data_IF_697092642237
#
_entry.id   IF_697092642237
#
_cell.length_a   1.000
_cell.length_b   1.000
_cell.length_c   1.000
_cell.angle_alpha   90.00
_cell.angle_beta   90.00
_cell.angle_gamma   90.00
#
_symmetry.space_group_name_H-M   'P 1'
#
loop_
_entity.id
_entity.type
_entity.pdbx_description
1 polymer ?
#
# COMPACT_ATOMS: atom_id res chain seq x y z
N UNK A 1 -17.75 8.00 1.54
CA UNK A 1 -16.64 7.63 1.29
C UNK A 1 -16.10 7.77 2.52
N UNK A 2 -15.56 6.41 2.90
CA UNK A 2 -14.78 6.23 4.11
C UNK A 2 -13.39 6.80 4.34
N UNK A 3 -12.63 6.73 3.09
CA UNK A 3 -11.38 7.90 2.61
C UNK A 3 -11.44 9.22 2.93
N UNK A 4 -12.61 9.89 2.86
CA UNK A 4 -12.59 11.47 3.45
C UNK A 4 -13.20 11.54 4.66
N UNK A 5 -13.57 10.44 5.47
CA UNK A 5 -13.80 10.57 6.75
C UNK A 5 -12.47 10.22 7.81
N UNK A 6 -11.76 9.90 7.00
CA UNK A 6 -10.36 9.16 7.78
C UNK A 6 -9.70 10.10 7.50
N UNK A 7 -10.05 11.01 6.32
CA UNK A 7 -8.73 12.32 5.88
C UNK A 7 -8.71 13.41 6.72
N UNK A 8 -10.25 13.42 7.33
CA UNK A 8 -11.20 14.22 8.00
C UNK A 8 -9.96 14.54 9.84
N UNK A 9 -10.37 13.24 10.19
CA UNK A 9 -9.59 12.98 11.03
C UNK A 9 -8.31 12.81 11.08
N UNK A 10 -7.54 12.50 10.23
CA UNK A 10 -5.97 12.66 10.12
C UNK A 10 -5.70 14.26 10.15
N UNK A 11 -6.48 15.33 9.73
CA UNK A 11 -6.23 16.32 9.26
C UNK A 11 -6.66 17.10 10.96
N UNK A 12 -7.57 17.04 11.51
CA UNK A 12 -8.40 17.42 12.78
C UNK A 12 -6.67 17.27 13.69
N UNK A 13 -6.46 16.06 13.69
CA UNK A 13 -5.40 15.19 14.45
C UNK A 13 -4.08 16.51 14.45
N UNK A 14 -3.23 16.42 12.90
CA UNK A 14 -2.29 17.07 12.88
C UNK A 14 -2.58 18.69 12.76
N UNK A 15 -3.81 19.48 13.08
CA UNK A 15 -3.91 20.81 12.96
C UNK A 15 -3.32 20.77 14.75
N UNK A 16 -3.44 20.11 15.48
CA UNK A 16 -2.50 20.70 17.15
C UNK A 16 -1.33 20.70 17.13
N UNK A 17 -1.28 21.63 17.48
CA UNK A 17 0.50 21.92 17.63
C UNK A 17 1.54 20.89 17.81
N UNK A 18 1.69 19.87 18.32
CA UNK A 18 1.82 18.66 18.87
C UNK A 18 3.26 18.43 18.57
N UNK A 19 3.40 18.45 17.14
CA UNK A 19 4.79 17.96 16.34
C UNK A 19 5.68 18.95 17.04
N UNK A 20 5.60 20.24 16.69
CA UNK A 20 6.82 21.36 16.91
C UNK A 20 6.94 21.25 18.59
N UNK A 21 6.28 20.58 19.15
CA UNK A 21 6.76 20.14 21.02
C UNK A 21 6.53 18.74 21.43
N UNK A 22 6.64 17.94 20.45
CA UNK A 22 6.99 16.32 20.76
C UNK A 22 8.26 16.42 21.35
N UNK A 23 8.02 16.08 22.77
CA UNK A 23 9.38 16.06 23.51
C UNK A 23 9.64 14.33 23.67
N UNK A 24 8.56 13.61 23.04
CA UNK A 24 8.78 12.03 23.32
C UNK A 24 8.89 11.54 21.63
N UNK A 25 9.56 12.06 21.00
CA UNK A 25 10.06 11.63 19.86
C UNK A 25 11.15 10.23 19.58
N UNK A 26 11.04 9.45 19.09
CA UNK A 26 11.65 8.32 19.01
C UNK A 26 12.93 8.46 18.24
N UNK A 27 12.92 9.72 17.72
CA UNK A 27 14.13 10.01 16.85
C UNK A 27 14.95 10.97 17.67
N UNK A 28 14.41 11.53 18.98
CA UNK A 28 15.13 12.01 19.83
C UNK A 28 15.86 13.51 18.72
N UNK A 29 17.23 13.89 19.40
CA UNK A 29 17.41 15.47 18.70
C UNK A 29 17.65 15.44 17.07
N UNK A 30 17.58 14.23 16.56
CA UNK A 30 17.27 14.13 15.23
C UNK A 30 16.14 14.25 14.68
N UNK A 31 14.90 14.37 15.26
CA UNK A 31 13.58 14.97 15.12
C UNK A 31 13.19 16.63 14.38
N UNK A 32 13.45 16.70 13.18
CA UNK A 32 13.59 18.04 12.38
C UNK A 32 12.03 18.65 12.90
N UNK A 33 10.81 18.30 13.79
CA UNK A 33 9.92 18.60 14.00
C UNK A 33 8.86 18.82 13.03
N UNK A 34 8.85 18.10 11.54
CA UNK A 34 8.56 18.43 10.59
C UNK A 34 8.18 17.61 10.19
N UNK A 35 7.15 17.00 10.22
CA UNK A 35 6.38 15.26 9.27
C UNK A 35 7.11 15.34 7.76
N UNK A 36 7.33 16.42 7.01
CA UNK A 36 7.32 16.02 5.62
C UNK A 36 8.99 16.05 5.68
N UNK A 37 9.64 16.60 6.37
CA UNK A 37 11.18 16.09 6.58
C UNK A 37 11.70 15.01 6.87
N UNK A 38 10.70 14.29 8.27
CA UNK A 38 10.46 13.51 8.60
C UNK A 38 10.24 11.76 7.63
N UNK A 39 9.47 12.33 6.77
CA UNK A 39 9.17 11.19 5.86
C UNK A 39 10.10 11.24 4.70
N UNK A 40 10.56 12.49 4.11
CA UNK A 40 11.89 12.53 3.07
C UNK A 40 13.09 11.68 3.90
N UNK A 41 13.23 11.82 5.36
CA UNK A 41 14.42 11.03 5.98
C UNK A 41 14.31 9.86 5.93
N UNK A 42 12.93 9.52 6.53
CA UNK A 42 12.41 7.90 5.79
C UNK A 42 12.49 7.08 4.85
N UNK A 43 12.34 8.08 3.43
CA UNK A 43 12.41 7.43 2.08
C UNK A 43 13.48 7.40 1.22
N UNK A 44 14.20 8.72 1.79
CA UNK A 44 15.55 8.84 0.90
C UNK A 44 16.68 9.24 2.56
N UNK A 45 17.07 8.03 3.17
CA UNK A 45 17.84 7.99 4.21
C UNK A 45 19.39 8.61 4.14
N UNK A 46 19.50 8.74 2.93
CA UNK A 46 20.64 9.88 2.62
C UNK A 46 20.68 11.35 2.62
N UNK A 47 19.40 11.65 2.87
CA UNK A 47 18.86 13.29 3.66
C UNK A 47 19.10 13.78 5.07
N UNK A 48 19.36 12.58 5.37
CA UNK A 48 19.02 12.28 7.19
C UNK A 48 20.07 13.33 7.55
N UNK A 49 20.36 14.03 9.20
CA UNK A 49 21.47 14.48 9.27
C UNK A 49 22.65 13.03 9.41
N UNK A 50 23.90 13.41 9.62
CA UNK A 50 25.03 12.94 9.55
C UNK A 50 24.73 12.25 11.22
N UNK A 51 25.06 10.97 11.33
CA UNK A 51 24.86 9.81 12.36
C UNK A 51 23.87 10.07 13.24
N UNK A 52 22.64 10.06 12.30
CA UNK A 52 20.88 9.72 12.55
C UNK A 52 20.94 8.54 12.42
N UNK A 53 20.00 7.94 13.35
CA UNK A 53 19.99 6.55 13.53
C UNK A 53 19.02 6.60 12.02
N UNK A 54 18.18 5.32 11.73
CA UNK A 54 17.41 5.09 10.63
C UNK A 54 16.26 5.46 10.81
N UNK A 55 15.81 6.18 10.06
CA UNK A 55 13.84 7.17 10.63
C UNK A 55 13.13 5.03 10.11
N UNK A 56 11.89 5.31 11.22
CA UNK A 56 11.11 4.50 10.81
C UNK A 56 9.93 5.04 11.44
N UNK A 57 9.03 4.20 10.57
CA UNK A 57 7.51 4.17 11.03
C UNK A 57 6.94 3.93 12.61
N UNK A 58 7.15 5.14 13.55
CA UNK A 58 7.17 4.91 14.69
C UNK A 58 6.47 6.54 15.39
N UNK A 59 5.83 7.20 14.38
CA UNK A 59 5.56 8.54 15.00
C UNK A 59 3.90 8.60 14.36
N UNK A 60 3.45 9.02 14.95
CA UNK A 60 1.92 9.27 14.75
C UNK A 60 1.54 10.28 14.03
N UNK A 61 2.22 11.44 14.33
CA UNK A 61 1.85 12.86 13.64
C UNK A 61 2.17 12.61 12.40
N UNK A 62 3.50 11.88 11.76
CA UNK A 62 3.98 11.35 10.93
C UNK A 62 3.24 10.29 9.69
N UNK A 63 2.18 9.72 10.48
CA UNK A 63 1.11 9.08 10.58
C UNK A 63 0.19 9.75 9.49
N UNK A 64 -0.20 10.86 10.63
CA UNK A 64 -1.29 11.32 10.00
C UNK A 64 -1.27 12.32 8.55
N UNK A 65 0.08 12.73 8.58
CA UNK A 65 0.75 14.00 7.81
C UNK A 65 0.67 12.62 6.31
N UNK A 66 1.78 11.43 6.51
CA UNK A 66 1.27 10.56 5.17
C UNK A 66 0.09 10.21 5.06
N UNK A 67 -0.74 9.63 5.60
CA UNK A 67 -2.27 9.73 5.15
C UNK A 67 -2.72 10.79 4.39
N UNK A 68 -2.62 11.88 4.79
CA UNK A 68 -3.23 13.02 3.77
C UNK A 68 -2.00 13.21 2.55
N UNK A 69 -0.71 13.04 2.61
CA UNK A 69 -0.07 13.41 1.50
C UNK A 69 -0.38 12.25 0.36
N UNK A 70 -0.64 11.06 0.94
CA UNK A 70 -0.53 10.34 0.06
C UNK A 70 -1.54 9.07 -0.70
N UNK A 71 -2.83 9.21 0.97
CA UNK A 71 -3.81 8.51 0.79
C UNK A 71 -4.69 8.21 -1.01
N UNK A 72 -5.06 9.39 -0.93
CA UNK A 72 -6.03 9.68 -2.08
C UNK A 72 -4.87 9.62 -4.02
N UNK A 73 -4.19 9.40 -3.67
CA UNK A 73 -2.96 8.97 -4.52
C UNK A 73 -2.80 7.32 -5.05
N UNK A 74 -2.50 6.45 -3.47
CA UNK A 74 -2.69 5.50 -3.52
C UNK A 74 -4.13 4.47 -4.06
N UNK A 75 -5.04 5.27 -3.15
CA UNK A 75 -6.55 4.58 -3.26
C UNK A 75 -6.90 4.50 -4.86
N UNK A 76 -6.81 6.13 -5.45
CA UNK A 76 -6.42 5.69 -7.13
C UNK A 76 -6.00 4.79 -7.63
N UNK A 77 -4.80 4.42 -7.32
CA UNK A 77 -3.86 3.17 -8.25
C UNK A 77 -4.23 2.07 -8.05
N UNK A 78 -5.25 1.83 -6.87
CA UNK A 78 -5.81 0.66 -6.77
C UNK A 78 -6.74 0.70 -7.17
N UNK A 79 -7.98 1.93 -7.23
CA UNK A 79 -9.08 1.73 -7.90
C UNK A 79 -9.08 1.26 -9.05
N UNK A 80 -7.89 1.66 -10.10
CA UNK A 80 -7.28 1.29 -11.44
C UNK A 80 -7.35 0.16 -11.52
N UNK A 81 -6.57 -0.47 -10.73
CA UNK A 81 -5.85 -1.85 -10.84
C UNK A 81 -7.07 -3.01 -10.54
N UNK A 82 -8.20 -2.49 -9.70
CA UNK A 82 -9.17 -3.67 -8.61
C UNK A 82 -10.22 -3.44 -9.90
N UNK A 83 -10.30 -2.55 -10.66
CA UNK A 83 -11.38 -1.98 -12.00
C UNK A 83 -10.83 -3.22 -13.25
N UNK A 84 -10.04 -3.91 -13.25
CA UNK A 84 -9.25 -4.49 -13.79
C UNK A 84 -9.17 -6.26 -13.28
N UNK A 85 -9.78 -6.13 -12.35
CA UNK A 85 -10.07 -7.90 -11.67
C UNK A 85 -11.51 -8.20 -11.82
N UNK A 86 -11.69 -8.39 -13.57
CA UNK A 86 -13.46 -8.61 -13.74
C UNK A 86 -13.74 -10.02 -12.52
N UNK A 87 -13.31 -11.22 -12.22
CA UNK A 87 -14.08 -11.90 -11.27
C UNK A 87 -13.67 -11.41 -9.91
N UNK A 88 -13.77 -10.44 -9.27
CA UNK A 88 -14.41 -9.17 -8.20
C UNK A 88 -14.94 -8.63 -8.31
N UNK A 89 -15.34 -7.98 -9.35
CA UNK A 89 -16.30 -7.14 -9.40
C UNK A 89 -17.86 -7.26 -9.48
N UNK A 90 -18.10 -8.66 -9.39
CA UNK A 90 -19.51 -9.31 -8.80
C UNK A 90 -19.39 -10.18 -7.89
N UNK A 91 -19.68 -10.41 -6.42
CA UNK A 91 -19.03 -11.47 -5.59
C UNK A 91 -20.33 -11.08 -4.55
N UNK A 92 -20.52 -12.10 -3.99
CA UNK A 92 -21.59 -11.88 -2.57
C UNK A 92 -20.82 -11.89 -1.66
N UNK A 93 -20.13 -12.62 -1.11
CA UNK A 93 -18.33 -11.81 0.25
C UNK A 93 -17.17 -11.53 -0.42
N UNK A 94 -16.48 -10.41 -0.31
CA UNK A 94 -14.84 -10.07 -0.67
C UNK A 94 -13.98 -10.48 0.32
N UNK A 95 -13.07 -11.40 0.34
CA UNK A 95 -12.14 -11.73 0.98
C UNK A 95 -10.49 -10.88 0.82
N UNK A 96 -10.57 -10.23 1.55
CA UNK A 96 -9.01 -9.31 1.51
C UNK A 96 -8.24 -9.63 2.47
N UNK A 97 -6.82 -9.62 1.68
CA UNK A 97 -5.34 -9.63 2.49
C UNK A 97 -4.73 -8.81 2.21
N UNK A 98 -4.02 -8.05 3.09
CA UNK A 98 -3.49 -7.14 2.66
C UNK A 98 -2.50 -6.60 3.77
N UNK A 99 -1.69 -6.85 2.81
CA UNK A 99 -0.10 -6.87 3.25
C UNK A 99 0.58 -5.00 3.55
N UNK A 100 1.25 -5.10 4.22
CA UNK A 100 1.56 -3.79 4.51
C UNK A 100 0.48 -2.75 4.76
N UNK A 101 -0.72 -2.74 5.42
CA UNK A 101 -1.74 -2.52 4.89
C UNK A 101 -1.93 -0.78 5.30
N UNK A 102 -0.71 -0.37 6.28
CA UNK A 102 -0.46 1.23 6.74
C UNK A 102 -2.09 1.66 6.79
N UNK A 103 -2.53 2.90 6.03
CA UNK A 103 -4.19 3.33 6.25
C UNK A 103 -4.91 3.09 5.24
N UNK A 104 -4.83 1.90 5.28
CA UNK A 104 -5.87 0.79 4.39
C UNK A 104 -6.31 1.57 3.36
N UNK A 105 -5.07 1.91 2.30
CA UNK A 105 -5.85 2.55 1.32
C UNK A 105 -6.80 1.67 0.06
N UNK A 106 -6.50 0.23 0.21
CA UNK A 106 -7.16 -0.76 -0.77
C UNK A 106 -8.15 -0.81 -0.22
N UNK A 107 -8.81 -0.96 0.97
CA UNK A 107 -10.07 -0.73 1.71
C UNK A 107 -11.15 0.61 1.15
N UNK A 108 -10.12 1.29 0.78
CA UNK A 108 -11.20 2.85 0.54
C UNK A 108 -11.05 3.03 -0.98
N UNK A 109 -10.45 2.03 -1.72
CA UNK A 109 -10.28 1.83 -3.04
C UNK A 109 -11.31 1.06 -2.73
N UNK A 110 -12.05 0.20 -2.54
CA UNK A 110 -13.03 -0.73 -2.71
C UNK A 110 -14.33 -0.29 -2.28
N UNK A 111 -14.15 0.46 -1.19
CA UNK A 111 -15.32 1.64 -0.44
C UNK A 111 -16.11 2.43 -1.91
N UNK A 112 -15.15 3.26 -2.12
CA UNK A 112 -15.33 4.43 -3.29
C UNK A 112 -15.75 3.44 -4.41
N UNK A 113 -14.73 2.80 -4.92
CA UNK A 113 -15.47 1.78 -6.13
C UNK A 113 -17.05 1.24 -6.09
N UNK A 114 -17.13 0.97 -4.97
CA UNK A 114 -18.89 0.44 -4.61
C UNK A 114 -19.56 1.31 -4.56
N UNK A 115 -19.30 2.70 -4.02
CA UNK A 115 -20.24 3.56 -3.97
C UNK A 115 -20.22 4.69 -5.15
N UNK A 116 -19.00 4.03 -6.05
CA UNK A 116 -19.08 4.40 -7.70
C UNK A 116 -20.19 3.72 -8.95
N UNK A 117 -20.98 2.36 -7.79
CA UNK A 117 -21.15 0.86 -8.31
C UNK A 117 -20.20 0.72 -9.42
N UNK A 118 -19.13 0.75 -9.44
CA UNK A 118 -18.14 0.00 -10.40
C UNK A 118 -18.17 -1.30 -10.08
N UNK A 119 -18.31 -1.54 -8.72
CA UNK A 119 -17.82 -2.84 -7.98
C UNK A 119 -19.41 -3.61 -7.46
N UNK A 120 -19.60 -4.79 -7.09
CA UNK A 120 -20.70 -4.89 -6.45
C UNK A 120 -20.05 -5.96 -4.96
N UNK A 121 -20.89 -6.11 -3.96
CA UNK A 121 -20.35 -7.06 -3.31
C UNK A 121 -21.31 -6.72 -2.02
N UNK A 122 -21.77 -8.08 -0.97
CA UNK A 122 -22.99 -7.74 0.28
C UNK A 122 -21.79 -7.54 1.42
N UNK A 123 -20.77 -8.13 1.02
CA UNK A 123 -20.18 -7.89 2.35
C UNK A 123 -18.10 -7.91 2.26
N UNK A 124 -17.39 -7.67 2.80
CA UNK A 124 -16.46 -7.58 3.00
C UNK A 124 -16.04 -8.58 4.37
N UNK A 125 -14.23 -9.13 3.93
CA UNK A 125 -13.89 -9.73 5.83
C UNK A 125 -12.44 -9.21 4.96
N UNK A 126 -11.95 -8.41 5.56
CA UNK A 126 -10.62 -7.66 5.37
C UNK A 126 -9.70 -7.94 6.52
N UNK A 127 -8.25 -8.22 6.20
CA UNK A 127 -7.28 -8.27 6.89
C UNK A 127 -6.08 -8.42 6.73
N UNK A 128 -5.91 -6.87 7.32
CA UNK A 128 -4.88 -6.30 7.24
C UNK A 128 -3.81 -6.18 8.06
N UNK A 129 -2.77 -6.38 7.58
CA UNK A 129 -1.11 -6.84 8.12
C UNK A 129 -0.07 -5.61 8.11
N UNK A 130 0.52 -5.31 8.92
CA UNK A 130 1.47 -4.35 9.27
C UNK A 130 1.99 -4.44 10.35
N UNK A 131 3.29 -3.86 10.48
CA UNK A 131 4.13 -4.45 11.26
C UNK A 131 4.00 -3.30 12.53
N UNK A 132 3.79 -1.73 11.67
CA UNK A 132 4.01 -0.93 12.96
C UNK A 132 2.79 -0.55 13.41
N UNK A 133 2.00 -1.44 14.41
CA UNK A 133 0.72 -1.27 15.45
C UNK A 133 0.89 0.38 15.90
N UNK A 134 1.67 1.23 16.48
CA UNK A 134 1.76 2.39 17.41
C UNK A 134 1.11 3.43 16.50
N UNK A 135 1.96 3.13 15.10
CA UNK A 135 1.60 4.46 14.41
C UNK A 135 0.79 4.14 13.37
N UNK A 136 0.30 3.22 13.14
CA UNK A 136 -1.09 3.04 12.69
C UNK A 136 -2.64 2.91 13.31
N UNK A 137 -2.30 2.79 14.81
CA UNK A 137 -3.08 2.69 15.78
C UNK A 137 -4.48 3.84 15.53
N UNK A 138 -4.67 5.03 15.59
CA UNK A 138 -5.23 5.83 15.56
C UNK A 138 -6.26 5.86 14.44
N UNK A 139 -5.42 5.34 13.20
CA UNK A 139 -6.08 5.18 11.86
C UNK A 139 -7.16 3.89 11.84
N UNK A 140 -6.70 2.73 12.11
CA UNK A 140 -7.13 2.12 12.23
C UNK A 140 -8.25 1.81 13.18
N UNK A 141 -8.48 2.24 14.41
CA UNK A 141 -9.14 2.87 15.22
C UNK A 141 -10.85 3.72 14.41
N UNK A 142 -9.95 4.78 14.11
CA UNK A 142 -11.16 5.45 13.33
C UNK A 142 -11.79 4.40 12.23
N UNK A 143 -11.04 3.81 11.48
CA UNK A 143 -11.66 2.87 10.05
C UNK A 143 -12.55 2.03 10.94
N UNK A 144 -12.30 1.68 12.23
CA UNK A 144 -13.33 0.44 12.82
C UNK A 144 -14.62 1.28 13.59
N UNK A 145 -14.51 2.43 13.79
CA UNK A 145 -15.92 3.39 13.97
C UNK A 145 -16.21 3.80 13.17
N UNK A 146 -15.78 3.90 11.75
CA UNK A 146 -16.35 4.64 11.00
C UNK A 146 -16.99 3.73 9.34
N UNK A 147 -16.49 2.53 9.85
CA UNK A 147 -16.79 0.98 8.81
C UNK A 147 -18.06 0.57 8.97
N UNK A 148 -18.69 0.09 7.21
CA UNK A 148 -20.26 -0.23 7.56
C UNK A 148 -20.61 -1.62 8.05
N UNK A 149 -21.80 -1.83 8.43
CA UNK A 149 -21.79 -3.06 9.28
C UNK A 149 -21.29 -4.05 8.63
N UNK A 150 -21.31 -3.91 6.98
CA UNK A 150 -21.27 -5.27 6.13
C UNK A 150 -19.44 -5.41 5.81
N UNK A 151 -19.10 -4.56 6.90
CA UNK A 151 -16.89 -4.96 6.59
C UNK A 151 -16.46 -5.17 7.87
N UNK A 152 -16.30 -6.81 7.84
CA UNK A 152 -15.59 -7.42 8.88
C UNK A 152 -13.70 -6.85 8.96
N UNK A 153 -13.38 -6.42 10.40
CA UNK A 153 -12.06 -5.62 9.40
C UNK A 153 -11.14 -6.40 10.66
N UNK A 154 -9.95 -7.37 10.81
CA UNK A 154 -9.11 -7.61 11.93
C UNK A 154 -7.63 -7.35 10.95
N UNK A 155 -6.72 -6.50 12.31
CA UNK A 155 -5.56 -5.81 12.14
C UNK A 155 -4.68 -6.98 12.63
N UNK A 156 -3.48 -7.48 11.79
CA UNK A 156 -2.34 -8.04 12.35
C UNK A 156 -1.04 -7.48 12.29
N UNK A 157 -0.91 -6.80 13.37
CA UNK A 157 0.40 -6.57 13.79
C UNK A 157 1.84 -7.17 13.61
N UNK A 158 1.91 -7.84 12.83
CA UNK A 158 2.83 -8.71 13.24
C UNK A 158 3.97 -8.83 12.03
N UNK A 159 5.18 -9.67 11.64
CA UNK A 159 5.55 -9.78 10.24
C UNK A 159 4.93 -10.77 9.50
N UNK A 160 4.76 -10.44 7.96
CA UNK A 160 4.34 -10.99 7.02
C UNK A 160 4.10 -12.25 6.49
N UNK A 161 5.57 -12.73 6.63
CA UNK A 161 5.68 -14.06 6.66
C UNK A 161 5.79 -14.67 7.47
N UNK A 162 5.31 -14.73 8.69
CA UNK A 162 4.97 -15.13 9.76
C UNK A 162 3.12 -15.09 10.09
N UNK A 163 3.00 -14.55 9.69
CA UNK A 163 1.14 -14.50 9.39
C UNK A 163 0.88 -15.33 8.11
N UNK A 164 1.45 -15.52 7.14
CA UNK A 164 1.35 -16.28 6.17
C UNK A 164 1.51 -18.00 6.48
N UNK A 165 2.22 -17.93 7.31
CA UNK A 165 2.62 -19.31 7.83
C UNK A 165 1.11 -19.75 8.25
N UNK A 166 0.51 -18.97 9.36
CA UNK A 166 -0.55 -19.21 10.46
C UNK A 166 -2.05 -19.05 9.69
N UNK A 167 -2.08 -18.57 8.28
CA UNK A 167 -2.80 -18.13 7.58
C UNK A 167 -2.87 -19.71 6.50
N UNK A 168 -1.49 -20.45 5.96
CA UNK A 168 -1.85 -21.30 5.80
C UNK A 168 -2.26 -22.31 5.82
N UNK A 169 -2.20 -22.41 7.62
CA UNK A 169 -3.09 -23.45 8.02
C UNK A 169 -3.83 -23.39 8.51
N UNK A 170 -4.24 -22.22 8.06
CA UNK A 170 -6.37 -21.81 8.32
C UNK A 170 -7.12 -22.52 7.09
N UNK A 171 -8.75 -22.18 7.60
CA UNK A 171 -9.74 -22.40 6.55
C UNK A 171 -9.68 -21.37 5.69
N UNK A 172 -9.29 -20.01 6.06
CA UNK A 172 -9.60 -18.75 5.45
C UNK A 172 -8.73 -18.61 4.33
N UNK A 173 -9.28 -18.43 3.09
CA UNK A 173 -8.53 -17.94 2.00
C UNK A 173 -9.17 -16.95 1.56
N UNK A 174 -8.29 -16.05 1.11
CA UNK A 174 -8.78 -14.71 0.43
C UNK A 174 -9.16 -14.94 -1.25
N UNK A 175 -9.75 -13.68 -1.78
CA UNK A 175 -10.20 -13.80 -3.58
C UNK A 175 -9.31 -12.60 -3.67
N UNK A 176 -9.05 -11.27 -3.10
CA UNK A 176 -8.24 -10.57 -3.26
C UNK A 176 -6.99 -10.37 -2.25
N UNK A 177 -5.82 -10.70 -3.01
CA UNK A 177 -4.23 -9.99 -1.83
C UNK A 177 -3.69 -8.51 -2.57
N UNK A 178 -3.30 -8.05 -1.74
CA UNK A 178 -3.11 -6.49 -2.05
C UNK A 178 -1.48 -6.56 -1.47
N UNK A 179 -0.63 -5.81 -2.23
CA UNK A 179 0.67 -5.60 -1.38
C UNK A 179 1.02 -3.85 -2.49
N UNK A 180 1.02 -3.05 -1.67
CA UNK A 180 0.64 -2.02 -2.29
C UNK A 180 2.14 -1.13 -1.43
N UNK A 181 2.89 -0.97 -2.36
CA UNK A 181 4.41 0.13 -2.05
C UNK A 181 4.86 -0.62 -1.00
N UNK A 182 5.14 -2.17 -0.42
CA UNK A 182 5.89 -3.19 0.21
C UNK A 182 7.21 -3.40 -0.42
N UNK A 183 7.17 -4.07 -1.34
CA UNK A 183 8.45 -4.30 -1.82
C UNK A 183 9.47 -3.20 -2.23
N UNK A 184 9.09 -1.71 -2.24
CA UNK A 184 9.99 -0.75 -2.14
C UNK A 184 10.54 -0.06 -0.55
N UNK A 185 9.99 -0.64 0.00
CA UNK A 185 9.75 -0.67 1.50
C UNK A 185 10.68 -1.39 2.08
N UNK A 186 10.63 -2.59 1.93
CA UNK A 186 11.23 -3.98 2.53
C UNK A 186 12.70 -3.54 1.92
N UNK A 187 12.96 -3.04 0.79
CA UNK A 187 14.55 -3.29 0.44
C UNK A 187 14.95 -2.14 0.86
N UNK A 188 14.24 -0.96 1.28
CA UNK A 188 15.40 0.12 1.88
C UNK A 188 15.75 -0.31 3.40
N UNK A 189 14.89 -1.45 3.89
CA UNK A 189 14.85 -1.49 5.15
C UNK A 189 15.71 -2.94 5.53
N UNK A 190 15.94 -3.49 4.52
CA UNK A 190 16.00 -5.15 4.82
C UNK A 190 17.09 -5.61 3.78
N UNK A 191 17.64 -6.82 3.89
CA UNK A 191 18.96 -7.11 2.82
C UNK A 191 18.27 -7.97 1.77
N UNK A 192 18.64 -8.28 0.71
CA UNK A 192 18.42 -8.99 -0.51
C UNK A 192 18.12 -10.06 0.05
N UNK A 193 18.40 -11.18 0.73
CA UNK A 193 17.89 -12.46 1.38
C UNK A 193 16.66 -11.92 2.38
N UNK A 194 16.23 -11.35 3.03
CA UNK A 194 15.12 -10.99 3.25
C UNK A 194 13.90 -10.74 2.08
N UNK A 195 14.27 -9.74 1.27
CA UNK A 195 13.52 -9.51 0.32
C UNK A 195 13.33 -11.42 -0.62
N UNK A 196 14.34 -11.70 -0.53
CA UNK A 196 14.26 -13.30 -1.37
C UNK A 196 12.89 -14.24 -0.58
N UNK A 197 13.45 -14.10 0.82
CA UNK A 197 12.65 -14.90 1.93
C UNK A 197 11.14 -14.61 2.06
N UNK A 198 10.62 -13.56 2.20
CA UNK A 198 9.86 -12.75 1.37
C UNK A 198 8.82 -13.37 0.61
N UNK A 199 9.56 -12.85 -0.93
CA UNK A 199 9.24 -13.90 -2.12
C UNK A 199 8.61 -14.92 -1.95
N UNK A 200 9.51 -16.03 -1.62
CA UNK A 200 9.81 -17.31 -2.01
C UNK A 200 8.30 -17.69 -0.69
N UNK A 201 8.06 -17.41 0.72
CA UNK A 201 7.00 -17.60 1.58
C UNK A 201 5.94 -17.39 0.92
N UNK A 202 5.19 -16.08 0.54
CA UNK A 202 4.41 -15.77 -0.16
C UNK A 202 4.39 -16.45 -1.90
N UNK A 203 4.85 -17.34 -2.58
CA UNK A 203 5.07 -18.13 -3.24
C UNK A 203 4.91 -19.50 -3.13
N UNK A 204 5.59 -19.81 -2.38
CA UNK A 204 4.94 -21.09 -1.53
C UNK A 204 3.44 -21.24 -1.07
N UNK A 205 2.85 -20.08 0.00
CA UNK A 205 1.44 -19.90 0.21
C UNK A 205 0.39 -19.90 -1.23
N UNK A 206 0.74 -19.31 -2.36
CA UNK A 206 0.31 -18.80 -3.17
C UNK A 206 0.24 -20.68 -3.99
N UNK A 207 1.50 -21.09 -4.49
CA UNK A 207 1.03 -22.50 -5.09
C UNK A 207 0.23 -23.15 -4.06
N UNK A 208 0.31 -23.51 -3.09
CA UNK A 208 -0.24 -24.43 -1.80
C UNK A 208 -2.04 -24.13 -1.52
N UNK A 209 -2.28 -22.41 -1.64
CA UNK A 209 -3.32 -22.27 -0.82
C UNK A 209 -4.22 -21.84 -1.38
N UNK A 210 -4.18 -20.46 -2.51
CA UNK A 210 -4.26 -19.96 -3.10
C UNK A 210 -5.17 -20.55 -4.13
N UNK A 211 -6.98 -20.26 -4.12
CA UNK A 211 -7.76 -20.93 -4.55
C UNK A 211 -7.72 -19.99 -6.45
N UNK A 212 -8.05 -21.15 -6.88
CA UNK A 212 -9.20 -20.06 -8.35
C UNK A 212 -9.79 -19.04 -8.53
N UNK A 213 -9.65 -18.38 -8.95
CA UNK A 213 -10.38 -17.01 -9.54
C UNK A 213 -9.73 -15.82 -8.38
N UNK A 214 -8.68 -16.33 -7.59
CA UNK A 214 -8.13 -15.32 -6.41
C UNK A 214 -6.93 -14.21 -7.27
N UNK A 215 -7.32 -12.66 -6.93
CA UNK A 215 -6.08 -12.08 -7.46
C UNK A 215 -5.09 -11.53 -6.60
N UNK A 216 -4.19 -11.33 -7.35
CA UNK A 216 -3.22 -10.42 -6.04
C UNK A 216 -2.52 -9.39 -7.04
N UNK A 217 -2.55 -8.39 -6.24
CA UNK A 217 -2.24 -6.63 -6.99
C UNK A 217 -1.04 -6.72 -6.04
N UNK A 218 -0.02 -6.17 -7.14
CA UNK A 218 1.55 -5.56 -6.74
C UNK A 218 1.20 -4.43 -7.51
N UNK A 219 1.36 -3.28 -6.26
CA UNK A 219 1.28 -2.14 -6.63
C UNK A 219 3.02 -1.13 -5.57
N UNK A 220 3.77 -0.66 -6.92
CA UNK A 220 5.02 0.18 -6.42
C UNK A 220 5.33 1.00 -7.01
N UNK A 221 6.56 1.41 -7.12
CA UNK A 221 6.99 2.69 -7.44
C UNK A 221 7.65 1.82 -8.56
N UNK A 222 7.26 2.61 -9.49
CA UNK A 222 7.71 2.41 -10.97
C UNK A 222 9.29 2.44 -11.40
N UNK A 223 10.02 1.72 -10.26
CA UNK A 223 11.40 2.12 -10.36
C UNK A 223 12.34 0.57 -9.99
N UNK A 224 13.55 0.42 -10.84
CA UNK A 224 14.11 -0.73 -10.24
C UNK A 224 14.91 -1.20 -8.95
N UNK A 225 15.36 -1.74 -8.28
CA UNK A 225 15.64 -2.35 -7.13
C UNK A 225 17.15 -0.76 -6.73
N UNK A 226 17.98 -1.10 -8.06
CA UNK A 226 18.78 -0.04 -7.60
C UNK A 226 18.94 1.48 -7.47
N UNK A 227 17.30 1.90 -7.95
CA UNK A 227 16.86 3.55 -7.55
C UNK A 227 15.65 3.29 -6.72
N UNK A 228 15.63 2.38 -5.71
CA UNK A 228 14.77 2.63 -4.49
C UNK A 228 13.29 2.28 -4.74
N UNK A 229 12.82 1.62 -6.32
CA UNK A 229 12.02 1.03 -6.65
C UNK A 229 11.85 -0.05 -5.89
N UNK A 230 10.25 -1.18 -6.04
CA UNK A 230 9.72 -1.77 -5.76
C UNK A 230 9.46 -2.93 -6.70
N UNK A 231 9.08 -2.41 -8.06
CA UNK A 231 9.11 -3.98 -9.65
C UNK A 231 9.74 -4.56 -9.42
N UNK A 232 10.63 -4.53 -9.77
CA UNK A 232 11.92 -6.12 -10.03
C UNK A 232 11.36 -7.06 -9.28
N UNK A 233 11.06 -7.04 -7.67
CA UNK A 233 10.33 -8.02 -7.16
C UNK A 233 9.12 -8.84 -7.57
N UNK A 234 8.05 -8.42 -8.44
CA UNK A 234 7.43 -8.70 -9.22
C UNK A 234 7.23 -9.92 -10.33
N UNK A 235 8.89 -9.59 -10.57
CA UNK A 235 9.37 -10.84 -11.75
C UNK A 235 10.12 -11.87 -11.27
N UNK A 236 10.56 -11.87 -9.96
CA UNK A 236 10.98 -12.98 -9.49
C UNK A 236 9.84 -13.71 -8.70
N UNK A 237 8.45 -13.24 -8.13
CA UNK A 237 7.90 -13.34 -7.71
C UNK A 237 6.75 -14.48 -8.62
N UNK A 238 6.68 -13.45 -10.37
CA UNK A 238 6.52 -14.56 -11.35
C UNK A 238 6.90 -16.50 -11.86
N UNK A 239 8.41 -15.97 -11.35
CA UNK A 239 8.85 -17.23 -11.81
C UNK A 239 8.53 -18.11 -11.00
N UNK A 240 8.10 -18.12 -10.04
CA UNK A 240 8.07 -19.21 -8.92
C UNK A 240 6.67 -19.63 -8.85
N UNK A 241 5.55 -18.90 -9.12
CA UNK A 241 4.32 -19.31 -8.98
C UNK A 241 3.96 -20.26 -10.19
N UNK A 242 2.82 -21.05 -9.81
CA UNK A 242 2.50 -21.82 -10.78
C UNK A 242 0.91 -21.63 -11.26
N UNK A 243 0.38 -21.62 -12.40
CA UNK A 243 -1.08 -21.31 -12.47
C UNK A 243 -1.82 -20.56 -12.36
N UNK A 244 -1.12 -19.35 -13.15
CA UNK A 244 -1.71 -17.98 -13.30
C UNK A 244 -1.13 -17.37 -14.32
N UNK A 245 -2.26 -16.69 -14.26
CA UNK A 245 -2.61 -15.43 -15.79
C UNK A 245 -2.39 -13.85 -15.15
N UNK A 246 -1.37 -12.95 -15.72
CA UNK A 246 -1.12 -11.71 -15.70
C UNK A 246 -1.02 -10.53 -16.51
N UNK A 247 -1.46 -10.00 -15.54
CA UNK A 247 -0.73 -8.51 -16.87
C UNK A 247 -0.01 -7.08 -15.98
N UNK A 248 0.71 -6.83 -17.03
CA UNK A 248 1.65 -5.56 -16.28
C UNK A 248 1.34 -4.26 -16.89
N UNK A 249 1.05 -3.52 -16.10
CA UNK A 249 1.33 -2.13 -16.40
C UNK A 249 1.78 -1.28 -15.66
N UNK A 250 1.85 0.20 -15.94
CA UNK A 250 2.32 1.63 -15.58
C UNK A 250 1.55 2.55 -15.65
N UNK A 251 1.25 3.96 -15.01
CA UNK A 251 1.29 4.87 -15.36
C UNK A 251 1.97 5.59 -16.14
N UNK A 252 1.66 6.61 -16.95
CA UNK A 252 2.04 7.47 -17.22
C UNK A 252 3.35 8.75 -16.33
N UNK A 253 4.46 9.21 -16.79
CA UNK A 253 4.88 9.68 -16.17
C UNK A 253 5.56 10.72 -16.76
N UNK A 254 4.91 11.77 -16.74
CA UNK A 254 4.91 13.14 -17.68
C UNK A 254 6.53 14.03 -17.13
N UNK A 255 7.41 13.30 -16.10
CA UNK A 255 8.55 13.46 -15.55
C UNK A 255 9.60 12.55 -16.37
N UNK A 256 8.86 11.61 -17.09
CA UNK A 256 10.08 10.52 -17.54
C UNK A 256 11.14 11.03 -18.65
N UNK A 257 10.72 12.56 -19.27
CA UNK A 257 11.93 13.14 -19.74
C UNK A 257 13.18 13.71 -18.84
N UNK A 258 13.28 13.43 -17.29
CA UNK A 258 14.10 14.45 -16.74
C UNK A 258 15.33 13.43 -16.98
N UNK A 259 16.75 14.24 -16.85
CA UNK A 259 17.96 13.23 -17.16
C UNK A 259 18.17 12.65 -15.86
N UNK A 260 18.01 13.12 -15.05
CA UNK A 260 17.64 12.24 -13.68
C UNK A 260 17.50 10.81 -13.26
N UNK A 261 16.45 10.47 -14.62
CA UNK A 261 15.57 9.03 -14.29
C UNK A 261 15.86 8.29 -15.96
N UNK A 262 16.55 7.31 -16.12
CA UNK A 262 17.24 6.45 -16.92
C UNK A 262 15.84 5.74 -17.77
N UNK A 263 15.85 6.22 -18.84
CA UNK A 263 14.85 6.36 -19.83
C UNK A 263 14.24 4.54 -19.54
N UNK A 264 13.39 4.42 -19.69
CA UNK A 264 12.49 3.09 -19.37
C UNK A 264 11.69 2.54 -17.83
N UNK A 265 10.79 3.72 -17.67
CA UNK A 265 10.06 3.28 -16.80
C UNK A 265 8.60 2.07 -17.59
N UNK A 266 8.99 1.90 -18.96
CA UNK A 266 7.68 0.93 -19.56
C UNK A 266 7.68 -0.34 -18.86
N UNK A 267 6.86 -0.53 -17.71
CA UNK A 267 6.60 -1.70 -17.51
C UNK A 267 5.16 -2.49 -17.89
N UNK A 268 5.43 -2.89 -18.59
CA UNK A 268 3.89 -3.45 -19.76
C UNK A 268 3.57 -2.65 -20.55
N UNK A 269 1.86 -2.23 -20.56
CA UNK A 269 0.74 -1.16 -21.01
C UNK A 269 0.92 -0.19 -20.04
N UNK A 270 1.04 0.80 -20.95
CA UNK A 270 1.23 1.85 -20.47
C UNK A 270 -0.41 2.33 -20.07
N UNK A 271 -0.62 2.91 -18.91
CA UNK A 271 -2.46 3.16 -18.95
C UNK A 271 -2.36 4.82 -19.22
N UNK A 272 -3.93 5.09 -19.85
CA UNK A 272 -3.66 6.24 -20.97
C UNK A 272 -4.55 7.32 -19.74
N UNK A 273 -4.67 6.85 -18.31
CA UNK A 273 -5.18 7.82 -17.54
C UNK A 273 -4.47 7.11 -15.94
N UNK A 274 -3.93 8.81 -15.48
CA UNK A 274 -2.80 8.66 -14.39
C UNK A 274 -3.18 9.54 -13.00
N UNK A 275 -4.80 9.99 -13.60
CA UNK A 275 -4.74 11.37 -12.67
C UNK A 275 -5.63 10.74 -11.51
N UNK A 276 -5.20 11.39 -10.35
CA UNK A 276 -5.45 11.30 -8.81
C UNK A 276 -7.24 10.93 -9.26
N UNK A 277 -8.60 10.47 -8.38
CA UNK A 277 -9.37 10.52 -8.84
C UNK A 277 -10.10 10.54 -7.21
N UNK A 278 -9.52 11.79 -6.49
CA UNK A 278 -10.14 12.29 -5.37
C UNK A 278 -9.98 13.95 -5.65
N UNK A 279 -10.63 14.61 -4.89
CA UNK A 279 -10.63 16.03 -4.87
C UNK A 279 -9.69 16.16 -3.50
N UNK A 280 -8.62 17.14 -4.03
CA UNK A 280 -7.40 17.33 -3.13
C UNK A 280 -7.52 18.50 -2.48
N UNK A 281 -8.46 19.40 -2.75
CA UNK A 281 -8.76 21.06 -2.07
C UNK A 281 -8.36 21.34 -0.96
N UNK A 282 -8.87 20.00 0.06
CA UNK A 282 -8.94 20.49 1.71
C UNK A 282 -7.21 19.84 2.28
N UNK A 283 -6.24 19.33 1.24
CA UNK A 283 -5.18 18.48 1.99
C UNK A 283 -4.11 19.40 1.00
N UNK A 284 -3.99 20.62 0.65
CA UNK A 284 -3.00 21.35 0.01
C UNK A 284 -1.88 21.44 0.81
N UNK A 285 -2.10 21.63 1.70
CA UNK A 285 -1.31 21.47 3.46
C UNK A 285 0.10 20.57 2.97
N UNK A 286 -0.66 19.69 2.82
CA UNK A 286 0.33 18.15 2.74
C UNK A 286 0.79 17.92 1.53
N UNK A 287 0.81 18.85 0.55
CA UNK A 287 1.30 18.57 -0.60
C UNK A 287 0.99 17.24 -1.31
N UNK A 288 -0.30 17.26 -1.63
CA UNK A 288 -0.73 15.69 -1.96
C UNK A 288 -0.64 15.75 -3.90
N UNK A 289 -0.33 14.32 -4.21
CA UNK A 289 0.02 14.10 -5.36
C UNK A 289 -1.33 14.31 -6.47
N UNK A 290 -1.15 15.02 -7.76
CA UNK A 290 -2.62 15.02 -8.59
C UNK A 290 -2.02 13.91 -9.43
N UNK A 291 -1.65 13.11 -9.67
CA UNK A 291 -0.74 11.85 -10.16
C UNK A 291 -0.23 10.81 -9.79
N UNK A 292 -1.40 9.48 -10.60
CA UNK A 292 -0.27 7.99 -9.91
C UNK A 292 0.51 7.89 -10.91
N UNK A 293 1.57 7.16 -10.48
CA UNK A 293 3.16 7.31 -10.95
C UNK A 293 3.19 5.56 -10.72
N UNK A 294 2.80 4.61 -10.06
CA UNK A 294 3.06 3.07 -9.74
C UNK A 294 3.23 2.47 -10.99
N UNK A 295 4.06 1.16 -10.97
CA UNK A 295 4.01 -0.21 -12.14
C UNK A 295 2.75 -1.20 -11.31
N UNK A 296 2.20 -1.74 -11.80
CA UNK A 296 1.32 -2.46 -11.36
C UNK A 296 1.14 -4.03 -11.71
N UNK A 297 1.36 -5.18 -11.35
CA UNK A 297 1.11 -6.52 -11.53
C UNK A 297 0.20 -6.72 -10.96
N UNK A 298 -1.26 -7.60 -11.88
CA UNK A 298 -2.17 -7.97 -11.54
C UNK A 298 -2.00 -9.82 -12.09
N UNK A 299 -2.16 -10.20 -10.54
CA UNK A 299 -2.22 -11.44 -11.35
C UNK A 299 -3.01 -12.73 -10.94
N UNK A 300 -3.82 -13.34 -11.76
CA UNK A 300 -5.08 -14.23 -11.16
C UNK A 300 -4.46 -15.72 -11.32
N UNK A 301 -4.81 -16.55 -10.36
CA UNK A 301 -4.90 -17.55 -10.01
C UNK A 301 -6.01 -18.90 -11.13
N UNK A 302 -5.27 -19.48 -11.86
CA UNK A 302 -6.37 -20.21 -12.40
C UNK A 302 -6.21 -21.57 -12.32
N UNK A 303 -6.88 -22.76 -13.23
CA UNK A 303 -6.57 -24.04 -12.75
C UNK A 303 -5.67 -24.36 -13.71
N UNK A 304 -5.15 -25.87 -12.73
CA UNK A 304 -4.07 -26.50 -13.99
C UNK A 304 -4.46 -26.79 -15.08
#
# INVERSE_FOLDING_TARGET
MLIYEILEKCINRYEKPECEQCEDCSYGEYCPHDCEKCLDYLHNPKHAPQNAPERKYDCVHMADFYTCKYSCRYTSELMYAIQRCSGIQNVDELKVLSFGCGPCTDLFALDALKEKKLISFNSIKYRGVDYSKDVWANIHQDINKLKKDNIDIHFYYKDACILIDEIANGKWVPNLIVFQYVFSDIQKHTTANDIKHSIDTFAEYYNAKVLQNTYVILNDINLGCGYGGGRDPFGAFLLIINNSQYSKTHFCNDNATSEYYPRGYTYGEELPDNQNLFNLTNLKKFSPFNTCASAQMIIKKVNK
#
